data_IF_567311250114
#
_entry.id   IF_567311250114
#
_cell.length_a   1.000
_cell.length_b   1.000
_cell.length_c   1.000
_cell.angle_alpha   90.00
_cell.angle_beta   90.00
_cell.angle_gamma   90.00
#
_symmetry.space_group_name_H-M   'P 1'
#
loop_
_entity.id
_entity.type
_entity.pdbx_description
1 polymer ?
#
# COMPACT_ATOMS: atom_id res chain seq x y z
N UNK A 1 9.50 -10.44 -9.13
CA UNK A 1 8.97 -9.17 -8.85
C UNK A 1 9.42 -9.30 -7.08
N UNK A 2 9.96 -8.30 -6.10
CA UNK A 2 10.48 -8.30 -5.13
C UNK A 2 9.38 -7.44 -4.23
N UNK A 3 8.56 -8.04 -3.22
CA UNK A 3 7.92 -6.92 -2.50
C UNK A 3 8.55 -6.14 -1.23
N UNK A 4 8.40 -5.09 -1.76
CA UNK A 4 8.84 -4.03 -0.37
C UNK A 4 7.38 -2.95 0.29
N UNK A 5 7.89 -2.05 0.63
CA UNK A 5 7.10 -1.00 1.28
C UNK A 5 7.33 0.35 0.98
N UNK A 6 6.77 1.71 0.68
CA UNK A 6 7.11 2.93 0.69
C UNK A 6 8.31 3.23 2.44
N UNK A 7 7.83 2.64 2.95
CA UNK A 7 8.99 2.78 4.69
C UNK A 7 10.29 2.73 4.21
N UNK A 8 11.00 1.97 2.84
CA UNK A 8 12.42 1.98 2.55
C UNK A 8 12.71 3.34 2.32
N UNK A 9 12.06 4.25 1.98
CA UNK A 9 12.26 5.76 1.92
C UNK A 9 13.13 6.57 3.21
N UNK A 10 13.79 7.41 3.19
CA UNK A 10 14.48 8.09 3.88
C UNK A 10 13.19 9.31 4.21
N UNK A 11 12.39 8.92 4.96
CA UNK A 11 11.49 10.32 5.10
C UNK A 11 11.70 11.70 5.93
N UNK A 12 11.83 12.31 5.47
CA UNK A 12 11.81 13.86 5.50
C UNK A 12 10.25 14.48 5.27
N UNK A 13 9.54 14.41 5.46
CA UNK A 13 8.25 14.34 5.84
C UNK A 13 7.71 15.73 4.25
N UNK A 14 8.15 15.16 2.87
CA UNK A 14 8.37 16.20 1.98
C UNK A 14 6.88 16.11 1.47
N UNK A 15 6.44 17.50 1.08
CA UNK A 15 5.11 17.83 0.75
C UNK A 15 5.15 16.69 -1.20
N UNK A 16 5.85 16.36 -1.36
CA UNK A 16 5.96 15.65 -3.10
C UNK A 16 6.27 14.40 -2.77
N UNK A 17 5.37 13.11 -3.16
CA UNK A 17 5.81 11.98 -3.14
C UNK A 17 6.95 11.61 -3.56
N UNK A 18 7.36 10.03 -2.92
CA UNK A 18 8.62 9.97 -3.07
C UNK A 18 9.27 8.94 -4.35
N UNK A 19 10.06 9.08 -4.93
CA UNK A 19 10.08 8.64 -6.65
C UNK A 19 11.54 7.72 -6.05
N UNK A 20 11.37 6.77 -7.55
CA UNK A 20 11.80 5.58 -7.01
C UNK A 20 13.98 5.71 -6.92
N UNK A 21 14.22 7.04 -7.15
CA UNK A 21 15.48 7.07 -7.15
C UNK A 21 15.98 7.75 -5.97
N UNK A 22 15.15 8.17 -5.21
CA UNK A 22 15.41 8.71 -3.82
C UNK A 22 16.42 7.81 -2.70
N UNK A 23 16.75 8.44 -1.85
CA UNK A 23 17.62 8.09 -0.74
C UNK A 23 16.60 7.12 0.18
N UNK A 24 17.49 5.51 -0.01
CA UNK A 24 16.72 4.75 1.11
C UNK A 24 17.06 4.87 2.61
N UNK A 25 16.07 4.45 3.27
CA UNK A 25 16.61 4.91 4.59
C UNK A 25 15.74 4.04 5.79
N UNK A 26 15.86 5.07 7.25
CA UNK A 26 14.14 4.40 8.05
C UNK A 26 14.77 5.01 9.66
N UNK A 27 14.15 5.63 10.17
CA UNK A 27 13.93 6.27 11.36
C UNK A 27 13.81 4.81 12.64
N UNK A 28 13.10 4.21 11.80
CA UNK A 28 12.77 2.96 13.18
C UNK A 28 13.29 1.80 12.38
N UNK A 29 13.73 0.92 13.31
CA UNK A 29 14.06 -0.96 12.70
C UNK A 29 13.35 -1.78 12.13
N UNK A 30 12.07 -1.32 11.85
CA UNK A 30 11.29 -1.76 10.61
C UNK A 30 11.97 -1.10 9.34
N UNK A 31 11.22 0.13 9.14
CA UNK A 31 11.83 1.11 7.65
C UNK A 31 13.06 0.84 7.58
N UNK A 32 14.35 1.22 8.34
CA UNK A 32 15.38 0.60 8.21
C UNK A 32 15.58 -0.72 7.46
N UNK A 33 15.11 -1.71 7.85
CA UNK A 33 15.45 -3.38 7.33
C UNK A 33 14.72 -3.11 6.28
N UNK A 34 13.56 -2.24 5.79
CA UNK A 34 12.95 -2.06 4.41
C UNK A 34 13.74 -1.57 3.71
N UNK A 35 14.68 -0.31 4.08
CA UNK A 35 15.28 0.26 2.94
C UNK A 35 16.88 -0.68 2.90
N UNK A 36 16.86 -1.44 3.68
CA UNK A 36 18.18 -2.15 3.67
C UNK A 36 17.82 -3.69 2.79
N UNK A 37 16.59 -3.85 2.79
CA UNK A 37 16.23 -5.29 1.79
C UNK A 37 16.49 -4.59 0.20
N UNK A 38 15.87 -2.85 0.13
CA UNK A 38 15.83 -2.50 -1.46
C UNK A 38 17.47 -2.06 -1.95
N UNK A 39 18.21 -1.66 -0.85
CA UNK A 39 19.37 -2.47 -1.65
C UNK A 39 20.23 -3.48 -1.54
N UNK A 40 20.21 -4.58 -1.41
CA UNK A 40 20.17 -5.34 -1.30
C UNK A 40 19.97 -5.97 -2.86
N UNK A 41 18.68 -5.59 -2.69
CA UNK A 41 17.85 -6.39 -4.50
C UNK A 41 18.18 -5.26 -5.39
N UNK A 42 18.55 -4.32 -4.99
CA UNK A 42 19.56 -3.86 -5.65
C UNK A 42 20.76 -3.82 -6.49
N UNK A 43 21.37 -4.32 -4.87
CA UNK A 43 22.66 -4.77 -5.64
C UNK A 43 23.35 -6.47 -5.99
N UNK A 44 21.92 -7.01 -5.73
CA UNK A 44 21.39 -8.43 -6.68
C UNK A 44 21.30 -8.22 -8.64
N UNK A 45 20.57 -6.94 -8.57
CA UNK A 45 20.29 -6.72 -9.83
C UNK A 45 21.32 -6.38 -10.71
N UNK A 46 22.17 -5.63 -9.78
CA UNK A 46 23.51 -5.22 -10.56
C UNK A 46 24.58 -6.00 -10.78
N UNK A 47 24.81 -7.00 -9.96
CA UNK A 47 26.09 -7.56 -9.86
C UNK A 47 25.49 -9.16 -10.79
N UNK A 48 24.65 -9.81 -9.91
CA UNK A 48 24.34 -11.61 -10.37
C UNK A 48 23.09 -11.36 -12.10
N UNK A 49 22.55 -10.64 -11.56
CA UNK A 49 20.85 -10.68 -12.31
C UNK A 49 21.16 -9.26 -13.28
N UNK A 50 22.61 -8.44 -13.61
CA UNK A 50 22.34 -7.72 -14.61
C UNK A 50 21.79 -7.41 -15.97
N UNK A 51 20.76 -6.96 -16.02
CA UNK A 51 20.30 -6.97 -17.54
C UNK A 51 20.64 -6.97 -18.99
N UNK A 52 21.98 -6.13 -18.89
CA UNK A 52 22.63 -6.70 -19.77
C UNK A 52 23.47 -7.71 -20.23
N UNK A 53 23.12 -8.57 -19.31
CA UNK A 53 23.73 -10.23 -19.22
C UNK A 53 22.96 -11.14 -19.43
N UNK A 54 21.24 -10.63 -19.61
CA UNK A 54 20.09 -12.07 -19.63
C UNK A 54 20.43 -12.06 -20.73
N UNK A 55 20.21 -13.44 -20.75
CA UNK A 55 19.72 -14.72 -21.96
C UNK A 55 21.68 -14.97 -22.47
N UNK A 56 22.41 -14.66 -21.91
CA UNK A 56 24.31 -14.79 -21.31
C UNK A 56 24.85 -15.53 -20.51
N UNK A 57 24.36 -15.24 -19.61
CA UNK A 57 24.81 -15.36 -18.15
C UNK A 57 23.84 -15.94 -17.30
N UNK A 58 22.66 -15.34 -17.39
CA UNK A 58 21.57 -15.90 -16.66
C UNK A 58 19.60 -15.38 -17.07
N UNK A 59 19.01 -16.02 -16.88
CA UNK A 59 17.84 -15.69 -17.41
C UNK A 59 16.93 -15.37 -16.38
N UNK A 60 17.34 -14.14 -15.20
CA UNK A 60 16.23 -13.92 -14.08
C UNK A 60 16.44 -12.33 -14.76
N UNK A 61 14.97 -11.98 -14.65
CA UNK A 61 14.70 -10.87 -15.06
C UNK A 61 14.05 -10.23 -13.25
N UNK A 62 14.49 -8.90 -12.34
CA UNK A 62 14.52 -8.40 -11.20
C UNK A 62 14.31 -7.51 -11.16
N UNK A 63 13.20 -7.43 -10.17
CA UNK A 63 12.62 -6.16 -10.45
C UNK A 63 11.80 -5.73 -8.78
N UNK A 64 12.16 -4.70 -8.33
CA UNK A 64 11.41 -4.41 -6.55
C UNK A 64 9.75 -3.47 -6.51
N UNK A 65 9.03 -3.93 -5.62
CA UNK A 65 7.71 -3.00 -6.02
C UNK A 65 7.55 -2.24 -4.56
N UNK A 66 6.96 -1.04 -4.55
CA UNK A 66 7.05 -0.32 -3.50
C UNK A 66 5.57 0.31 -3.18
N UNK A 67 5.00 -0.07 -1.96
CA UNK A 67 3.28 0.24 -1.86
C UNK A 67 3.37 0.70 -0.41
N UNK A 68 2.07 1.72 -0.13
CA UNK A 68 1.83 2.42 1.15
C UNK A 68 1.06 1.94 1.87
N UNK A 69 -0.04 2.30 2.64
CA UNK A 69 -0.63 1.83 3.45
C UNK A 69 -1.83 1.08 2.87
N UNK A 70 -1.61 -0.08 2.51
CA UNK A 70 -2.50 -1.02 1.32
C UNK A 70 -3.96 -2.09 2.69
N UNK A 71 -4.82 -1.47 2.53
CA UNK A 71 -6.06 -2.09 3.14
C UNK A 71 -6.96 -3.05 2.50
N UNK A 72 -7.70 -3.97 2.39
CA UNK A 72 -8.16 -4.65 2.56
C UNK A 72 -9.42 -5.24 3.14
N UNK A 73 -10.10 -6.41 2.94
CA UNK A 73 -10.55 -7.27 3.85
C UNK A 73 -10.05 -8.46 4.33
N UNK A 74 -10.26 -9.22 5.45
CA UNK A 74 -9.34 -10.18 5.95
C UNK A 74 -7.91 -9.78 7.00
N UNK A 75 -7.61 -8.47 6.72
CA UNK A 75 -6.79 -8.42 8.11
C UNK A 75 -7.19 -8.14 9.14
N UNK A 76 -6.23 -8.80 10.00
CA UNK A 76 -6.98 -8.72 11.66
C UNK A 76 -5.58 -8.52 12.51
N UNK A 77 -4.62 -7.89 11.66
CA UNK A 77 -3.23 -7.38 12.71
C UNK A 77 -3.53 -6.40 13.09
N UNK A 78 -2.98 -6.47 14.68
CA UNK A 78 -3.05 -5.47 16.19
C UNK A 78 -2.41 -4.33 15.33
N UNK A 79 -2.70 -3.21 15.85
CA UNK A 79 -2.05 -2.07 15.59
C UNK A 79 -2.54 -1.82 14.19
N UNK A 80 -3.33 -1.59 13.38
CA UNK A 80 -3.85 -0.80 11.88
C UNK A 80 -4.96 -0.64 11.94
N UNK A 81 -5.04 0.94 11.55
CA UNK A 81 -6.61 1.28 11.47
C UNK A 81 -7.73 0.36 11.13
N UNK A 82 -7.92 -0.17 10.47
CA UNK A 82 -9.21 -0.95 9.83
C UNK A 82 -9.37 -1.74 10.86
N UNK A 83 -8.25 -3.19 10.63
CA UNK A 83 -8.92 -3.89 12.05
C UNK A 83 -8.97 -3.07 13.04
N UNK A 84 -8.69 -2.27 13.66
CA UNK A 84 -8.78 -1.90 15.27
C UNK A 84 -10.25 -1.45 14.72
N UNK A 85 -10.32 -0.68 13.83
CA UNK A 85 -11.78 -0.34 13.95
C UNK A 85 -12.95 -0.92 13.77
N UNK A 86 -12.79 -2.13 12.82
CA UNK A 86 -13.49 -3.59 13.38
C UNK A 86 -13.70 -4.21 14.37
N UNK A 87 -12.68 -4.32 15.44
CA UNK A 87 -12.54 -5.14 16.31
C UNK A 87 -13.15 -4.26 17.52
N UNK A 88 -13.48 -2.70 17.19
CA UNK A 88 -14.35 -1.73 18.25
C UNK A 88 -16.10 -1.74 17.40
N UNK A 89 -15.85 -1.93 16.39
CA UNK A 89 -17.57 -1.94 15.91
C UNK A 89 -18.22 -3.39 16.53
N UNK A 90 -17.29 -4.27 16.11
CA UNK A 90 -17.85 -5.67 16.85
C UNK A 90 -17.96 -6.36 18.34
N UNK A 91 -17.54 -5.03 18.68
CA UNK A 91 -17.17 -5.44 20.52
C UNK A 91 -18.10 -4.26 20.51
N UNK A 92 -18.99 -3.43 19.75
CA UNK A 92 -19.65 -2.17 20.33
C UNK A 92 -18.77 -0.95 21.50
N UNK A 93 -17.58 -1.11 20.86
CA UNK A 93 -16.61 -0.18 21.77
C UNK A 93 -16.35 1.06 20.88
N UNK A 94 -15.76 2.11 21.70
CA UNK A 94 -15.41 3.68 20.92
C UNK A 94 -14.22 3.17 20.21
N UNK A 95 -14.04 3.44 18.48
CA UNK A 95 -13.03 3.88 18.18
C UNK A 95 -12.26 4.72 18.42
N UNK A 96 -10.63 4.28 19.54
CA UNK A 96 -9.87 5.49 20.03
C UNK A 96 -8.85 5.56 19.11
N UNK A 97 -8.48 6.62 18.26
CA UNK A 97 -7.38 7.37 17.17
C UNK A 97 -6.15 8.07 17.70
N UNK A 98 -5.13 7.42 17.90
CA UNK A 98 -4.02 8.06 18.30
C UNK A 98 -3.18 9.20 17.42
N UNK A 99 -3.47 9.15 16.48
CA UNK A 99 -2.85 10.00 15.28
C UNK A 99 -3.70 10.42 14.73
N UNK A 100 -4.82 11.08 14.65
CA UNK A 100 -5.58 11.88 13.53
C UNK A 100 -5.80 12.66 12.27
N UNK A 101 -4.00 13.32 12.67
CA UNK A 101 -4.05 14.35 11.96
C UNK A 101 -2.80 13.20 10.76
N UNK A 102 -2.36 12.00 11.27
CA UNK A 102 -1.35 11.62 10.05
C UNK A 102 -1.88 11.35 9.25
N UNK A 103 -1.22 11.88 7.69
CA UNK A 103 -1.62 11.13 6.29
C UNK A 103 -0.75 10.18 5.95
N UNK A 104 -1.30 9.16 4.99
CA UNK A 104 -0.96 7.89 4.73
C UNK A 104 -1.65 8.26 3.29
N UNK A 105 -0.60 7.25 2.30
CA UNK A 105 -0.99 6.79 0.73
C UNK A 105 -1.80 5.49 1.10
N UNK A 106 -3.20 5.38 1.39
CA UNK A 106 -3.93 4.39 1.44
C UNK A 106 -4.55 4.03 -0.18
N UNK A 107 -4.62 2.88 -0.26
CA UNK A 107 -5.22 2.40 -1.37
C UNK A 107 -5.70 0.63 -0.91
N UNK A 108 -6.55 0.55 -1.40
CA UNK A 108 -7.38 -1.18 -1.62
C UNK A 108 -6.11 -2.15 -2.12
N UNK A 109 -6.17 -3.34 -1.58
CA UNK A 109 -5.29 -4.22 -1.47
C UNK A 109 -5.59 -4.68 -3.26
N UNK A 110 -6.49 -4.37 -3.90
CA UNK A 110 -6.34 -5.04 -5.42
C UNK A 110 -5.51 -3.81 -6.30
N UNK A 111 -5.31 -2.79 -5.95
CA UNK A 111 -4.48 -1.63 -6.52
C UNK A 111 -3.02 -2.09 -6.95
N UNK A 112 -2.34 -2.26 -6.02
CA UNK A 112 -0.65 -2.97 -5.85
C UNK A 112 -0.75 -4.19 -6.49
N UNK A 113 -1.85 -5.12 -6.08
CA UNK A 113 -1.44 -6.41 -6.94
C UNK A 113 -1.94 -6.40 -8.22
N UNK A 114 -2.80 -5.40 -8.69
CA UNK A 114 -2.88 -5.44 -10.22
C UNK A 114 -1.52 -4.71 -10.77
N UNK A 115 -1.28 -3.45 -10.27
CA UNK A 115 0.29 -3.36 -10.53
C UNK A 115 1.60 -4.31 -10.82
N UNK A 116 1.25 -5.01 -9.30
CA UNK A 116 2.33 -6.10 -9.78
C UNK A 116 2.80 -7.12 -10.64
N UNK A 117 1.18 -7.69 -10.45
CA UNK A 117 0.23 -8.62 -11.91
C UNK A 117 1.00 -8.14 -13.22
N UNK A 118 0.86 -6.76 -13.42
CA UNK A 118 1.02 -5.88 -14.98
C UNK A 118 2.53 -5.84 -14.90
N UNK A 119 3.43 -5.48 -13.92
CA UNK A 119 4.63 -5.63 -13.56
C UNK A 119 5.47 -6.97 -14.45
N UNK A 120 4.78 -7.80 -13.46
CA UNK A 120 5.34 -9.29 -14.17
C UNK A 120 4.76 -9.56 -15.33
N UNK A 121 3.70 -9.69 -15.87
CA UNK A 121 3.39 -9.21 -17.28
C UNK A 121 4.39 -8.43 -18.50
N UNK A 122 4.63 -7.65 -18.17
CA UNK A 122 5.57 -6.31 -18.73
C UNK A 122 6.87 -7.54 -19.03
N UNK A 123 7.41 -7.81 -17.45
CA UNK A 123 8.94 -8.66 -17.45
C UNK A 123 8.71 -9.59 -18.18
N UNK A 124 7.73 -10.47 -18.20
CA UNK A 124 7.39 -11.51 -19.42
C UNK A 124 7.82 -11.64 -20.72
N UNK A 125 7.29 -10.31 -20.85
CA UNK A 125 7.48 -10.00 -22.65
C UNK A 125 8.82 -9.31 -23.01
N UNK A 126 9.29 -8.58 -22.14
CA UNK A 126 10.42 -8.04 -22.13
C UNK A 126 11.38 -7.54 -20.84
N UNK A 127 11.88 -8.49 -20.76
CA UNK A 127 12.22 -9.63 -18.82
C UNK A 127 13.83 -7.99 -19.04
N UNK A 128 14.53 -7.29 -19.58
CA UNK A 128 15.37 -6.65 -19.48
C UNK A 128 14.87 -5.12 -18.90
N UNK A 129 13.76 -4.69 -19.59
CA UNK A 129 13.30 -3.55 -19.71
C UNK A 129 12.73 -2.84 -18.44
N UNK A 130 12.29 -3.78 -17.75
CA UNK A 130 11.32 -3.20 -16.27
C UNK A 130 12.19 -3.77 -15.11
N UNK A 131 13.27 -4.02 -15.16
CA UNK A 131 14.44 -4.42 -14.16
C UNK A 131 14.51 -3.34 -13.33
N UNK A 132 13.65 -2.91 -12.68
CA UNK A 132 13.99 -1.38 -11.53
C UNK A 132 13.02 -1.54 -10.14
N UNK A 133 13.29 -0.75 -9.34
CA UNK A 133 12.20 -0.38 -8.64
C UNK A 133 10.84 0.53 -9.11
N UNK A 134 9.84 0.14 -8.64
CA UNK A 134 8.40 0.54 -8.85
C UNK A 134 7.71 1.30 -7.65
N UNK A 135 7.07 2.73 -7.60
CA UNK A 135 5.86 2.63 -6.69
C UNK A 135 4.72 2.51 -7.29
N UNK A 136 3.82 2.18 -6.19
CA UNK A 136 2.61 1.92 -6.40
C UNK A 136 1.79 2.59 -5.46
N UNK A 137 0.72 3.74 -5.83
CA UNK A 137 -0.11 4.20 -4.78
C UNK A 137 -0.97 4.85 -5.38
N UNK A 138 -2.16 5.64 -4.36
CA UNK A 138 -2.99 6.43 -4.57
C UNK A 138 -2.88 7.00 -5.28
N UNK A 139 -3.82 8.36 -6.52
CA UNK A 139 -3.61 9.37 -7.27
C UNK A 139 -3.79 10.74 -5.44
N UNK A 140 -2.95 11.53 -5.92
CA UNK A 140 -2.60 13.00 -4.82
C UNK A 140 -4.16 13.36 -4.30
N UNK A 141 -4.79 13.11 -5.16
CA UNK A 141 -6.34 13.73 -4.79
C UNK A 141 -7.05 12.53 -3.86
N UNK A 142 -6.67 11.74 -3.46
CA UNK A 142 -7.24 10.37 -2.57
C UNK A 142 -6.76 10.45 -1.38
N UNK A 143 -5.50 11.48 -0.69
CA UNK A 143 -4.75 10.84 -0.20
C UNK A 143 -5.52 11.41 1.30
N UNK A 144 -5.72 10.86 2.61
CA UNK A 144 -6.62 10.84 3.53
C UNK A 144 -5.66 10.69 4.63
N UNK A 145 -6.12 11.82 5.75
CA UNK A 145 -5.44 11.37 6.98
C UNK A 145 -6.25 10.26 8.12
N UNK A 146 -5.98 9.96 8.82
CA UNK A 146 -6.09 8.65 9.75
C UNK A 146 -8.07 8.71 10.29
N UNK A 147 -7.80 9.69 10.74
CA UNK A 147 -9.75 10.64 11.11
C UNK A 147 -10.47 10.11 10.11
N UNK A 148 -10.06 11.06 8.78
CA UNK A 148 -10.88 10.72 7.82
C UNK A 148 -11.29 9.27 7.28
N UNK A 149 -10.27 8.47 7.47
CA UNK A 149 -10.25 6.80 6.84
C UNK A 149 -11.32 6.64 7.70
N UNK A 150 -11.11 6.23 9.11
CA UNK A 150 -11.80 5.85 10.11
C UNK A 150 -13.39 6.42 10.00
N UNK A 151 -13.88 8.05 9.82
CA UNK A 151 -14.55 8.13 9.75
C UNK A 151 -16.09 7.62 8.77
N UNK A 152 -14.97 7.50 7.33
CA UNK A 152 -15.89 7.41 6.41
C UNK A 152 -15.94 5.55 6.62
N UNK A 153 -15.14 4.33 7.50
CA UNK A 153 -15.30 3.25 7.60
C UNK A 153 -16.52 3.20 8.40
N UNK A 154 -16.80 4.35 9.43
CA UNK A 154 -17.94 4.40 10.42
C UNK A 154 -18.67 4.24 9.48
N UNK A 155 -18.89 5.05 8.50
CA UNK A 155 -19.94 5.55 7.64
C UNK A 155 -20.93 4.60 7.07
N UNK A 156 -19.55 3.72 5.91
CA UNK A 156 -20.05 2.90 5.37
C UNK A 156 -20.58 1.38 6.04
N UNK A 157 -20.11 1.64 7.59
CA UNK A 157 -20.70 0.05 7.96
C UNK A 157 -21.63 0.33 8.88
N UNK A 158 -21.39 1.58 8.73
CA UNK A 158 -23.19 2.13 9.38
C UNK A 158 -23.29 1.97 10.90
N UNK A 159 -22.51 2.26 11.64
CA UNK A 159 -22.00 2.14 13.70
C UNK A 159 -20.97 2.83 13.55
N UNK A 160 -21.11 3.32 14.80
CA UNK A 160 -20.00 3.54 15.64
C UNK A 160 -19.14 4.95 15.95
N UNK A 161 -18.80 5.15 16.80
CA UNK A 161 -17.87 6.45 16.94
C UNK A 161 -16.47 6.88 17.33
N UNK A 162 -15.96 7.60 16.86
CA UNK A 162 -14.45 8.11 16.72
C UNK A 162 -14.32 8.71 17.92
N UNK A 163 -13.23 8.26 18.59
CA UNK A 163 -12.57 9.42 20.04
C UNK A 163 -11.30 9.93 19.49
N UNK A 164 -10.55 10.68 19.66
CA UNK A 164 -9.00 11.41 20.14
C UNK A 164 -9.05 11.35 20.99
N UNK A 165 -7.49 9.89 20.65
CA UNK A 165 -6.54 10.25 22.08
C UNK A 165 -5.36 10.37 22.07
N UNK A 166 -4.83 11.35 21.17
CA UNK A 166 -3.65 11.66 20.51
C UNK A 166 -3.22 12.26 21.99
N UNK A 167 -1.92 12.04 21.95
CA UNK A 167 -1.05 12.23 23.28
C UNK A 167 -0.03 13.25 22.18
N UNK A 168 0.26 14.35 23.19
CA UNK A 168 1.26 15.50 23.00
C UNK A 168 2.73 15.01 22.63
N UNK A 169 2.64 14.17 24.02
CA UNK A 169 4.63 13.15 24.50
C UNK A 169 4.74 12.24 23.76
N UNK A 170 3.49 11.87 22.87
CA UNK A 170 4.05 10.70 22.18
C UNK A 170 5.49 10.61 21.09
N UNK A 171 6.01 8.94 20.95
CA UNK A 171 6.85 9.04 20.05
C UNK A 171 6.87 9.69 18.62
N UNK A 172 7.96 9.72 18.26
CA UNK A 172 7.28 10.79 17.05
C UNK A 172 7.21 9.64 16.00
N UNK A 173 5.84 9.65 14.93
CA UNK A 173 5.54 9.35 13.61
C UNK A 173 5.06 9.83 12.58
N UNK A 174 5.53 9.42 11.85
CA UNK A 174 5.81 10.01 10.85
C UNK A 174 4.49 11.00 10.29
N UNK A 175 4.18 12.36 9.99
CA UNK A 175 2.81 12.75 10.18
C UNK A 175 2.85 12.64 8.03
N UNK A 176 3.41 12.57 7.28
CA UNK A 176 3.32 13.00 5.68
C UNK A 176 4.89 11.76 5.38
N UNK A 177 3.89 10.37 4.59
CA UNK A 177 4.41 9.68 3.29
C UNK A 177 3.76 9.98 2.38
N UNK A 178 4.05 9.76 1.01
CA UNK A 178 3.61 9.66 -0.16
C UNK A 178 4.17 9.18 -1.17
N UNK A 179 3.85 8.56 -2.54
CA UNK A 179 4.73 7.89 -3.27
C UNK A 179 4.13 9.11 -4.20
N UNK A 180 5.00 8.80 -5.47
CA UNK A 180 5.01 9.09 -6.54
C UNK A 180 4.93 7.83 -7.74
N UNK A 181 4.33 8.18 -8.00
CA UNK A 181 3.51 7.28 -9.21
C UNK A 181 3.60 6.86 -10.67
N UNK A 182 4.49 8.54 -10.92
CA UNK A 182 4.31 8.86 -12.31
C UNK A 182 5.25 8.10 -13.25
N UNK A 183 6.24 7.00 -12.77
CA UNK A 183 7.02 6.23 -13.22
C UNK A 183 5.84 4.43 -13.91
N UNK A 184 5.23 4.77 -12.96
CA UNK A 184 4.28 3.47 -13.35
C UNK A 184 3.10 3.66 -14.02
N UNK A 185 2.96 5.07 -14.20
CA UNK A 185 1.60 5.58 -15.03
C UNK A 185 2.17 5.76 -16.72
N UNK A 186 3.44 6.32 -16.91
CA UNK A 186 4.11 6.42 -18.14
C UNK A 186 4.78 5.51 -18.77
N UNK A 187 5.67 4.27 -17.85
CA UNK A 187 6.06 3.52 -18.39
C UNK A 187 5.17 1.77 -18.30
N UNK A 188 4.49 1.43 -17.49
CA UNK A 188 3.65 0.74 -17.55
C UNK A 188 2.03 0.70 -17.65
N UNK A 189 1.73 2.11 -18.13
CA UNK A 189 0.32 2.53 -17.74
C UNK A 189 -0.60 1.97 -16.98
N UNK A 190 0.16 1.45 -15.96
CA UNK A 190 -0.74 1.43 -14.42
C UNK A 190 -1.12 2.92 -13.88
N UNK A 191 -2.53 2.57 -13.30
CA UNK A 191 -3.10 3.81 -12.68
C UNK A 191 -4.02 3.41 -11.59
N UNK A 192 -4.24 3.89 -10.55
CA UNK A 192 -5.28 3.40 -9.21
C UNK A 192 -6.63 3.64 -9.62
N UNK A 193 -6.97 2.60 -9.76
CA UNK A 193 -8.73 2.63 -10.39
C UNK A 193 -10.02 3.02 -9.23
N UNK A 194 -9.40 3.08 -8.03
CA UNK A 194 -10.52 3.38 -7.13
C UNK A 194 -10.01 4.78 -6.42
N UNK A 195 -11.08 5.72 -6.17
CA UNK A 195 -10.70 6.97 -4.89
C UNK A 195 -10.27 6.32 -3.77
N UNK A 196 -10.28 6.94 -2.29
CA UNK A 196 -10.26 6.62 -1.00
C UNK A 196 -11.73 6.41 -0.73
N UNK A 197 -13.19 7.05 -1.03
CA UNK A 197 -14.54 6.14 -0.84
C UNK A 197 -14.41 4.85 -1.44
N UNK A 198 -14.36 5.15 -2.54
CA UNK A 198 -14.65 3.69 -3.17
C UNK A 198 -13.68 2.65 -1.87
N UNK A 199 -12.18 2.62 -1.89
CA UNK A 199 -11.56 1.80 -1.08
C UNK A 199 -12.31 1.59 0.02
N UNK A 200 -12.67 2.21 0.91
CA UNK A 200 -13.15 2.31 2.34
C UNK A 200 -14.86 1.55 1.89
N UNK A 201 -15.50 1.86 1.28
CA UNK A 201 -16.77 1.04 0.75
C UNK A 201 -16.71 0.02 0.44
N UNK A 202 -15.57 -0.94 -0.65
CA UNK A 202 -15.46 -2.04 -0.58
C UNK A 202 -14.51 -2.86 0.55
N UNK A 203 -13.37 -2.26 1.72
CA UNK A 203 -13.12 -2.51 2.69
C UNK A 203 -14.58 -2.90 3.79
N UNK A 204 -15.08 -1.95 3.65
CA UNK A 204 -16.27 -1.89 4.65
C UNK A 204 -17.56 -2.96 4.41
N UNK A 205 -17.30 -2.98 3.34
CA UNK A 205 -18.86 -4.27 2.40
C UNK A 205 -18.28 -5.84 3.00
N UNK A 206 -16.84 -5.67 2.52
CA UNK A 206 -16.37 -7.06 2.91
C UNK A 206 -16.53 -7.47 4.61
N UNK A 207 -16.06 -6.28 5.38
CA UNK A 207 -16.34 -6.87 6.93
C UNK A 207 -17.64 -6.66 6.96
N UNK A 208 -18.83 -6.37 6.58
CA UNK A 208 -20.12 -6.80 6.65
C UNK A 208 -20.73 -7.97 6.30
N UNK A 209 -19.97 -8.64 5.21
CA UNK A 209 -20.30 -9.50 4.53
C UNK A 209 -19.69 -10.68 5.17
N UNK A 210 -18.70 -10.75 5.61
CA UNK A 210 -17.40 -12.12 5.58
C UNK A 210 -18.12 -12.78 7.08
N UNK A 211 -18.99 -12.71 7.74
CA UNK A 211 -19.48 -13.92 8.61
C UNK A 211 -20.64 -14.84 8.38
N UNK A 212 -21.46 -13.86 7.75
CA UNK A 212 -22.64 -14.26 6.60
C UNK A 212 -22.47 -14.83 5.23
N UNK A 213 -21.66 -14.82 4.70
CA UNK A 213 -20.83 -15.01 3.22
C UNK A 213 -19.61 -15.91 2.80
N UNK A 214 -20.27 -16.34 1.89
CA UNK A 214 -18.61 -17.93 1.26
C UNK A 214 -17.67 -16.87 1.07
N UNK A 215 -16.79 -16.35 1.84
CA UNK A 215 -15.54 -15.71 1.87
C UNK A 215 -14.83 -15.62 0.67
N UNK A 216 -15.06 -16.94 -0.33
CA UNK A 216 -14.45 -17.11 -1.44
C UNK A 216 -15.02 -16.39 -2.40
N UNK A 217 -15.96 -16.80 -2.61
CA UNK A 217 -17.37 -16.06 -3.48
C UNK A 217 -17.16 -14.52 -3.44
N UNK A 218 -17.52 -14.06 -1.81
CA UNK A 218 -16.84 -12.91 -1.88
C UNK A 218 -15.68 -11.89 -2.50
N UNK A 219 -14.48 -12.73 -2.16
CA UNK A 219 -13.33 -12.08 -2.49
C UNK A 219 -13.29 -12.34 -4.32
N UNK A 220 -13.74 -13.03 -5.07
CA UNK A 220 -14.33 -13.32 -6.20
C UNK A 220 -14.81 -11.93 -7.33
N UNK A 221 -16.26 -11.69 -6.41
CA UNK A 221 -16.86 -10.51 -6.88
C UNK A 221 -16.18 -8.88 -6.62
N UNK A 222 -15.78 -9.18 -5.01
CA UNK A 222 -14.49 -7.69 -4.84
C UNK A 222 -13.33 -7.77 -6.20
N UNK A 223 -12.92 -8.85 -6.55
CA UNK A 223 -12.13 -8.86 -8.02
C UNK A 223 -12.39 -8.45 -9.47
N UNK A 224 -13.85 -9.03 -9.39
CA UNK A 224 -14.49 -8.71 -10.62
C UNK A 224 -14.92 -7.53 -11.20
N UNK A 225 -15.81 -6.82 -9.89
CA UNK A 225 -16.73 -5.49 -9.20
C UNK A 225 -14.75 -4.47 -9.76
N UNK A 226 -13.40 -4.90 -9.28
CA UNK A 226 -12.16 -4.01 -9.28
C UNK A 226 -12.09 -4.20 -11.04
N UNK A 227 -11.94 -5.55 -11.87
CA UNK A 227 -11.70 -5.66 -13.05
C UNK A 227 -12.59 -5.04 -13.88
N UNK A 228 -13.43 -4.69 -13.87
CA UNK A 228 -14.53 -3.89 -14.52
C UNK A 228 -14.58 -2.61 -14.40
N UNK A 229 -13.74 -2.08 -13.87
CA UNK A 229 -13.37 0.06 -13.52
C UNK A 229 -12.25 0.11 -14.65
#
# INVERSE_FOLDING_TARGET
>A
VMITTDKCYENKEQIWGYRENEPMGGYDPYSSSKGAAEIAINSWRRSFFNPADYGKKHHVALASVRAGNVIGGGDWALDRIIPDCIRALEADKLIEIRSPKAIRPWQHVLEPLGGYMLLASKMWEEPTKYCEGWNFGPRTESIANVWNVASKLINNYGKGELKDVSDPDALHEAKLLMLDINKAHFKLGWEPRMNIDQCIAMVADWYKRYQTEDVYNLCVEQINNYSSK
#
